data_IF_307813101514
#
_entry.id   IF_307813101514
#
_cell.length_a   1.000
_cell.length_b   1.000
_cell.length_c   1.000
_cell.angle_alpha   90.00
_cell.angle_beta   90.00
_cell.angle_gamma   90.00
#
_symmetry.space_group_name_H-M   'P 1'
#
loop_
_entity.id
_entity.type
_entity.pdbx_description
1 polymer ?
#
# COMPACT_ATOMS: atom_id res chain seq x y z
N UNK A 1 10.05 -45.02 -32.14
CA UNK A 1 10.01 -45.40 -30.57
C UNK A 1 8.37 -45.27 -30.91
N UNK A 2 7.51 -46.86 -30.58
CA UNK A 2 6.06 -47.07 -30.35
C UNK A 2 5.83 -45.72 -29.49
N UNK A 3 4.61 -45.79 -29.68
CA UNK A 3 3.76 -45.09 -29.00
C UNK A 3 3.58 -44.92 -27.69
N UNK A 4 3.51 -46.12 -26.87
CA UNK A 4 3.55 -46.98 -25.52
C UNK A 4 4.93 -46.27 -25.04
N UNK A 5 6.11 -46.84 -26.03
CA UNK A 5 7.50 -46.65 -25.39
C UNK A 5 7.34 -44.82 -24.96
N UNK A 6 6.91 -43.92 -25.97
CA UNK A 6 6.85 -42.59 -25.84
C UNK A 6 6.10 -42.13 -24.32
N UNK A 7 4.51 -42.79 -24.69
CA UNK A 7 4.23 -42.52 -23.36
C UNK A 7 4.55 -42.67 -21.96
N UNK A 8 5.67 -44.13 -21.78
CA UNK A 8 6.48 -44.47 -20.40
C UNK A 8 7.08 -44.07 -20.21
N UNK A 9 7.96 -43.10 -21.21
CA UNK A 9 9.18 -42.25 -21.00
C UNK A 9 8.49 -41.07 -20.69
N UNK A 10 7.16 -40.53 -20.68
CA UNK A 10 6.93 -39.15 -20.36
C UNK A 10 6.63 -39.39 -18.75
N UNK A 11 5.94 -40.43 -18.76
CA UNK A 11 5.21 -40.41 -17.33
C UNK A 11 6.34 -40.72 -16.45
N UNK A 12 7.64 -41.22 -17.26
CA UNK A 12 8.61 -41.60 -15.98
C UNK A 12 9.72 -40.56 -15.78
N UNK A 13 9.17 -39.75 -16.65
CA UNK A 13 10.01 -38.86 -16.70
C UNK A 13 9.34 -37.25 -15.41
N UNK A 14 8.36 -37.77 -15.79
CA UNK A 14 7.32 -36.86 -14.96
C UNK A 14 7.75 -37.13 -13.25
N UNK A 15 8.44 -38.31 -12.76
CA UNK A 15 8.87 -39.14 -11.41
C UNK A 15 8.03 -39.59 -10.82
N UNK A 16 6.77 -40.07 -11.49
CA UNK A 16 5.63 -41.07 -10.86
C UNK A 16 6.01 -42.56 -11.26
N UNK A 17 5.75 -43.03 -9.68
CA UNK A 17 5.93 -44.02 -9.56
C UNK A 17 5.60 -45.14 -10.20
N UNK A 18 6.38 -46.67 -10.42
CA UNK A 18 5.75 -47.45 -11.72
C UNK A 18 4.09 -47.61 -11.73
N UNK A 19 3.71 -48.19 -10.24
CA UNK A 19 1.62 -48.00 -10.07
C UNK A 19 1.16 -46.92 -10.65
N UNK A 20 1.71 -45.26 -10.85
CA UNK A 20 1.19 -44.52 -11.11
C UNK A 20 0.88 -44.31 -12.54
N UNK A 21 2.36 -44.96 -13.17
CA UNK A 21 2.60 -44.50 -14.14
C UNK A 21 1.68 -46.18 -14.93
N UNK A 22 1.27 -46.96 -14.68
CA UNK A 22 0.01 -47.90 -14.68
C UNK A 22 -1.08 -47.98 -14.83
N UNK A 23 -1.43 -47.00 -14.13
CA UNK A 23 -2.99 -46.35 -13.63
C UNK A 23 -2.79 -45.24 -14.64
N UNK A 24 -2.12 -44.17 -15.24
CA UNK A 24 -2.30 -42.90 -16.01
C UNK A 24 -2.63 -43.86 -17.50
N UNK A 25 -1.36 -44.80 -18.07
CA UNK A 25 -2.00 -45.48 -19.43
C UNK A 25 -2.99 -45.97 -19.45
N UNK A 26 -3.37 -46.90 -18.49
CA UNK A 26 -4.95 -47.31 -18.43
C UNK A 26 -6.15 -46.16 -18.63
N UNK A 27 -5.89 -45.24 -17.51
CA UNK A 27 -7.36 -44.46 -17.21
C UNK A 27 -7.67 -43.16 -18.76
N UNK A 28 -5.86 -43.13 -18.76
CA UNK A 28 -5.64 -41.74 -19.73
C UNK A 28 -5.92 -42.21 -21.28
N UNK A 29 -5.02 -43.31 -21.41
CA UNK A 29 -4.04 -43.30 -22.83
C UNK A 29 -4.95 -45.02 -23.56
N UNK A 30 -5.90 -45.32 -22.62
CA UNK A 30 -6.42 -46.75 -22.88
C UNK A 30 -5.49 -48.05 -23.14
N UNK A 31 -4.23 -48.16 -22.48
CA UNK A 31 -3.35 -48.86 -22.35
C UNK A 31 -2.90 -49.51 -21.71
N UNK A 32 -3.44 -50.92 -21.54
CA UNK A 32 -3.46 -51.88 -20.97
C UNK A 32 -1.96 -52.90 -20.44
N UNK A 33 -1.09 -52.54 -19.35
CA UNK A 33 -0.25 -53.14 -20.12
C UNK A 33 0.45 -53.61 -19.02
N UNK A 34 1.41 -55.24 -18.27
CA UNK A 34 1.28 -55.43 -16.87
C UNK A 34 2.60 -54.69 -16.21
N UNK A 35 2.88 -54.47 -14.91
CA UNK A 35 4.28 -54.04 -14.12
C UNK A 35 5.13 -54.74 -15.04
N UNK A 36 5.47 -55.90 -15.13
CA UNK A 36 6.13 -56.77 -16.09
C UNK A 36 6.72 -56.30 -17.31
N UNK A 37 5.67 -56.19 -18.37
CA UNK A 37 5.63 -55.06 -19.74
C UNK A 37 6.57 -53.46 -19.23
N UNK A 38 5.61 -52.96 -18.10
CA UNK A 38 6.50 -51.96 -18.49
C UNK A 38 7.54 -51.47 -17.59
N UNK A 39 8.12 -52.70 -16.58
CA UNK A 39 9.55 -52.92 -16.12
C UNK A 39 10.60 -53.29 -17.67
N UNK A 40 10.14 -53.99 -18.39
CA UNK A 40 10.50 -54.43 -19.40
C UNK A 40 10.91 -53.10 -20.18
N UNK A 41 10.24 -52.57 -20.79
CA UNK A 41 10.48 -51.21 -21.47
C UNK A 41 10.76 -50.33 -21.15
N UNK A 42 11.23 -49.92 -20.00
CA UNK A 42 12.02 -49.07 -19.13
C UNK A 42 13.42 -49.41 -18.99
N UNK A 43 13.33 -50.83 -19.16
CA UNK A 43 14.89 -51.21 -19.16
C UNK A 43 15.20 -51.17 -20.47
N UNK A 44 14.47 -51.59 -21.04
CA UNK A 44 15.05 -51.24 -22.70
C UNK A 44 15.31 -50.30 -23.05
N UNK A 45 14.63 -48.90 -22.51
CA UNK A 45 14.97 -47.66 -22.73
C UNK A 45 15.94 -46.78 -22.42
N UNK A 46 16.61 -48.53 -20.88
CA UNK A 46 18.13 -47.40 -20.15
C UNK A 46 17.22 -47.11 -18.80
N UNK A 47 16.14 -46.81 -18.93
CA UNK A 47 15.23 -45.57 -17.87
C UNK A 47 15.49 -46.49 -16.25
N UNK A 48 16.33 -46.13 -15.01
CA UNK A 48 16.39 -46.48 -13.94
C UNK A 48 15.91 -44.98 -13.27
N UNK A 49 15.91 -45.52 -11.94
CA UNK A 49 15.57 -44.64 -11.14
C UNK A 49 17.08 -44.48 -9.77
N UNK A 50 17.85 -45.72 -9.72
CA UNK A 50 18.58 -45.79 -8.64
C UNK A 50 19.96 -46.84 -9.14
N UNK A 51 20.13 -47.03 -10.69
CA UNK A 51 21.11 -47.94 -11.68
C UNK A 51 21.47 -46.54 -12.20
N UNK A 52 22.57 -46.56 -12.75
CA UNK A 52 23.71 -45.25 -13.57
C UNK A 52 23.18 -44.34 -13.13
N UNK A 53 23.46 -43.83 -12.11
CA UNK A 53 23.59 -42.00 -11.22
C UNK A 53 24.38 -40.99 -12.43
N UNK A 54 23.73 -39.99 -12.57
CA UNK A 54 24.54 -39.35 -13.64
C UNK A 54 25.72 -38.87 -12.78
N UNK A 55 26.19 -38.08 -13.39
CA UNK A 55 27.64 -37.52 -13.47
C UNK A 55 27.34 -36.34 -12.16
N UNK A 56 27.97 -36.48 -10.98
CA UNK A 56 27.87 -35.11 -9.98
C UNK A 56 27.97 -34.06 -10.24
N UNK A 57 28.84 -33.72 -11.46
CA UNK A 57 29.29 -32.77 -12.21
C UNK A 57 28.31 -31.97 -13.00
N UNK A 58 27.61 -33.04 -14.22
CA UNK A 58 26.34 -32.35 -14.50
C UNK A 58 24.93 -32.17 -13.98
N UNK A 59 25.02 -32.76 -12.60
CA UNK A 59 24.22 -32.24 -11.62
C UNK A 59 24.14 -31.05 -11.10
N UNK A 60 25.79 -30.90 -10.71
CA UNK A 60 25.82 -29.89 -10.08
C UNK A 60 26.00 -28.51 -11.39
N UNK A 61 26.10 -28.30 -12.51
CA UNK A 61 25.60 -27.31 -13.17
C UNK A 61 24.75 -27.20 -14.04
N UNK A 62 23.55 -28.12 -13.78
CA UNK A 62 21.69 -28.27 -13.77
C UNK A 62 21.85 -27.21 -12.71
N UNK A 63 22.05 -27.75 -11.66
CA UNK A 63 21.66 -26.70 -10.10
C UNK A 63 22.35 -25.04 -9.97
N UNK A 64 23.70 -24.96 -10.86
CA UNK A 64 23.92 -23.63 -10.61
C UNK A 64 23.12 -23.00 -11.51
N UNK A 65 22.59 -23.51 -13.21
CA UNK A 65 21.69 -22.71 -13.86
C UNK A 65 20.28 -22.26 -13.16
N UNK A 66 19.91 -23.26 -11.93
CA UNK A 66 18.82 -23.11 -11.27
C UNK A 66 18.56 -21.85 -10.45
N UNK A 67 19.94 -22.23 -9.64
CA UNK A 67 19.75 -21.12 -8.85
C UNK A 67 20.48 -19.63 -8.96
N UNK A 68 20.44 -19.42 -10.53
CA UNK A 68 20.01 -18.22 -11.07
C UNK A 68 19.19 -17.54 -11.23
N UNK A 69 17.89 -18.52 -11.25
CA UNK A 69 17.01 -18.02 -11.82
C UNK A 69 15.88 -17.94 -10.41
N UNK A 70 14.55 -18.19 -10.80
CA UNK A 70 13.67 -18.90 -9.55
C UNK A 70 13.81 -19.67 -9.02
N UNK A 71 14.78 -21.12 -9.64
CA UNK A 71 14.99 -22.45 -8.64
C UNK A 71 15.46 -22.10 -7.42
N UNK A 72 16.77 -20.45 -7.16
CA UNK A 72 16.84 -20.46 -6.22
C UNK A 72 16.22 -20.36 -4.48
N UNK A 73 14.65 -20.39 -4.62
CA UNK A 73 13.59 -20.55 -3.93
C UNK A 73 13.53 -22.03 -3.42
N UNK A 74 13.71 -23.02 -4.57
CA UNK A 74 13.26 -24.37 -4.17
C UNK A 74 14.18 -24.66 -2.86
N UNK A 75 13.42 -25.66 -2.19
CA UNK A 75 14.58 -26.78 -1.20
C UNK A 75 14.46 -27.97 -2.20
N UNK A 76 15.66 -28.35 -1.39
CA UNK A 76 16.79 -29.81 -2.24
C UNK A 76 15.89 -31.08 -2.46
N UNK A 77 14.44 -30.92 -1.46
CA UNK A 77 13.45 -32.36 -2.52
C UNK A 77 12.89 -31.90 -3.63
N UNK A 78 12.47 -30.29 -4.19
CA UNK A 78 11.97 -29.78 -5.20
C UNK A 78 12.71 -29.80 -6.42
N UNK A 79 13.95 -29.26 -5.90
CA UNK A 79 15.37 -29.66 -6.68
C UNK A 79 15.13 -30.62 -7.13
N UNK A 80 15.09 -32.20 -6.16
CA UNK A 80 15.38 -33.39 -6.83
C UNK A 80 14.11 -33.86 -7.49
N UNK A 81 13.33 -33.00 -7.32
CA UNK A 81 12.23 -33.46 -8.39
C UNK A 81 12.28 -32.75 -9.56
N UNK A 82 12.70 -31.52 -9.86
CA UNK A 82 13.38 -30.69 -11.22
C UNK A 82 14.59 -31.66 -11.66
N UNK A 83 15.43 -32.38 -10.82
CA UNK A 83 16.55 -33.06 -11.62
C UNK A 83 16.01 -34.22 -12.10
N UNK A 84 15.10 -34.71 -11.52
CA UNK A 84 14.45 -35.94 -11.95
C UNK A 84 13.68 -36.08 -13.33
N UNK A 85 13.02 -34.75 -13.28
CA UNK A 85 12.42 -33.99 -14.40
C UNK A 85 13.03 -33.75 -15.72
N UNK A 86 14.06 -33.12 -15.36
CA UNK A 86 15.18 -32.80 -16.22
C UNK A 86 15.99 -34.22 -17.27
N UNK A 87 15.57 -35.61 -16.39
CA UNK A 87 16.41 -36.85 -16.79
C UNK A 87 17.21 -37.28 -16.09
N UNK A 88 17.96 -36.64 -14.87
CA UNK A 88 18.85 -36.81 -14.02
C UNK A 88 18.48 -38.40 -13.03
N UNK A 89 19.45 -39.13 -12.97
CA UNK A 89 19.23 -40.26 -11.97
C UNK A 89 20.05 -39.97 -11.01
N UNK A 90 19.91 -39.23 -9.77
CA UNK A 90 20.59 -38.68 -8.61
C UNK A 90 19.79 -39.08 -7.37
N UNK A 91 20.10 -39.18 -6.37
CA UNK A 91 19.70 -39.44 -5.25
C UNK A 91 19.39 -38.17 -4.21
N UNK A 92 18.50 -37.96 -3.44
CA UNK A 92 17.80 -36.68 -2.77
C UNK A 92 19.00 -36.56 -1.62
N UNK A 93 19.88 -37.03 -1.62
CA UNK A 93 20.90 -37.19 -0.31
C UNK A 93 22.19 -36.06 -1.24
N UNK A 94 22.64 -36.56 -2.51
CA UNK A 94 23.42 -35.88 -3.23
C UNK A 94 23.07 -34.25 -3.67
N UNK A 95 21.96 -34.41 -4.30
CA UNK A 95 21.52 -33.14 -4.21
C UNK A 95 21.57 -32.23 -3.29
N UNK A 96 21.37 -32.70 -1.80
CA UNK A 96 21.18 -32.20 -0.37
C UNK A 96 22.76 -31.22 -0.72
N UNK A 97 24.15 -32.83 -0.70
CA UNK A 97 24.87 -32.29 -0.32
C UNK A 97 26.01 -31.08 -1.66
N UNK A 98 25.61 -31.22 -2.44
CA UNK A 98 25.55 -30.10 -3.87
C UNK A 98 24.96 -29.02 -3.64
N UNK A 99 23.97 -28.93 -3.27
CA UNK A 99 23.18 -27.53 -2.61
C UNK A 99 23.89 -27.16 -1.71
N UNK A 100 24.71 -27.68 -0.50
CA UNK A 100 24.90 -27.03 0.52
C UNK A 100 26.59 -27.08 0.54
N UNK A 101 27.02 -26.90 -0.72
CA UNK A 101 28.22 -26.24 -1.52
C UNK A 101 28.19 -25.69 -2.43
N UNK A 102 27.42 -25.63 -3.26
CA UNK A 102 26.75 -24.79 -4.36
C UNK A 102 26.17 -23.03 -3.49
N UNK A 103 25.26 -23.37 -2.61
CA UNK A 103 25.06 -21.97 -2.00
C UNK A 103 24.60 -22.61 -0.66
N UNK A 104 25.57 -22.46 -0.32
CA UNK A 104 25.47 -22.60 1.83
C UNK A 104 24.58 -21.82 2.70
N UNK A 105 24.85 -20.76 2.06
CA UNK A 105 23.51 -19.62 2.46
C UNK A 105 22.24 -19.97 2.25
N UNK A 106 21.88 -19.69 0.95
CA UNK A 106 20.62 -20.91 0.77
C UNK A 106 20.18 -21.56 1.36
N UNK A 107 20.75 -22.33 1.50
CA UNK A 107 20.48 -23.39 2.37
C UNK A 107 19.82 -23.39 3.83
N UNK A 108 21.09 -22.42 4.60
CA UNK A 108 20.43 -22.22 5.58
C UNK A 108 19.23 -20.96 5.69
N UNK A 109 19.43 -20.02 4.58
CA UNK A 109 17.90 -19.29 4.66
C UNK A 109 16.76 -19.90 4.47
N UNK A 110 16.54 -20.83 3.43
CA UNK A 110 15.53 -21.94 2.86
C UNK A 110 15.28 -23.05 4.38
N UNK A 111 16.41 -23.32 5.09
CA UNK A 111 15.74 -24.02 6.69
C UNK A 111 15.16 -23.38 7.29
N UNK A 112 15.19 -21.98 7.65
CA UNK A 112 14.37 -21.58 8.50
C UNK A 112 12.64 -21.34 7.81
N UNK A 113 12.40 -22.08 6.62
CA UNK A 113 11.02 -21.46 5.94
C UNK A 113 10.23 -20.67 6.53
N UNK A 114 11.18 -19.62 5.79
CA UNK A 114 10.14 -18.10 5.67
C UNK A 114 10.82 -17.18 4.54
N UNK A 115 9.40 -16.34 4.29
CA UNK A 115 9.62 -15.87 2.83
C UNK A 115 10.48 -14.28 3.08
N UNK A 116 11.65 -14.72 3.06
CA UNK A 116 12.13 -13.31 2.77
C UNK A 116 11.16 -12.00 2.47
N UNK A 117 11.42 -11.18 3.10
CA UNK A 117 10.45 -10.63 2.36
C UNK A 117 11.67 -8.94 2.21
N UNK A 118 11.39 -8.18 1.15
CA UNK A 118 12.44 -7.06 0.87
C UNK A 118 12.06 -6.21 2.08
N UNK A 119 13.19 -5.70 2.44
CA UNK A 119 13.33 -5.16 3.98
C UNK A 119 12.89 -3.06 3.66
N UNK A 120 11.76 -2.68 4.31
CA UNK A 120 11.56 -1.44 3.69
C UNK A 120 12.19 -0.77 5.21
N UNK A 121 13.23 0.12 4.71
CA UNK A 121 14.14 0.78 5.52
C UNK A 121 14.61 2.13 5.06
N UNK A 122 14.19 3.14 6.27
CA UNK A 122 14.28 4.71 5.77
C UNK A 122 15.47 4.70 7.43
N UNK A 123 16.88 5.39 6.51
CA UNK A 123 17.55 5.46 7.51
C UNK A 123 17.02 6.61 8.83
N UNK A 124 15.99 7.36 8.43
CA UNK A 124 16.10 8.47 9.63
C UNK A 124 14.51 9.02 8.98
N UNK A 125 13.94 10.32 9.99
CA UNK A 125 12.68 10.36 9.32
C UNK A 125 13.71 11.98 8.66
N UNK A 126 11.87 12.30 8.11
CA UNK A 126 12.53 13.11 6.87
C UNK A 126 13.32 12.44 5.67
N UNK A 127 13.05 11.27 5.65
CA UNK A 127 13.91 10.86 4.51
C UNK A 127 12.99 10.67 3.26
N UNK A 128 12.15 9.63 3.44
CA UNK A 128 10.43 9.43 2.73
C UNK A 128 9.47 9.91 3.57
N UNK A 129 8.90 11.18 2.53
CA UNK A 129 7.12 10.97 3.36
C UNK A 129 6.62 10.43 2.34
N UNK A 130 5.25 10.03 3.07
CA UNK A 130 4.49 9.16 2.31
C UNK A 130 2.84 10.10 2.25
N UNK A 131 2.61 10.32 1.06
CA UNK A 131 1.77 11.29 0.89
C UNK A 131 0.69 10.24 0.11
N UNK A 132 -0.86 10.51 0.53
CA UNK A 132 -1.60 9.31 0.17
C UNK A 132 -3.28 10.44 0.07
N UNK A 133 -4.25 10.04 -0.33
CA UNK A 133 -5.90 10.43 -0.26
C UNK A 133 -6.53 9.64 0.36
N UNK A 134 -7.60 9.60 1.18
CA UNK A 134 -8.03 8.91 1.77
C UNK A 134 -10.05 9.22 1.11
N UNK A 135 -10.22 7.87 0.60
CA UNK A 135 -11.81 8.74 0.01
C UNK A 135 -13.32 7.79 0.34
N UNK A 136 -13.37 7.81 1.80
CA UNK A 136 -14.11 6.70 2.50
C UNK A 136 -15.38 7.62 2.45
N UNK A 137 -15.28 9.30 3.04
CA UNK A 137 -16.08 10.17 2.93
C UNK A 137 -16.37 10.59 1.85
N UNK A 138 -15.65 10.37 0.82
CA UNK A 138 -16.14 11.20 -0.67
C UNK A 138 -17.50 10.82 -1.07
N UNK A 139 -18.18 9.87 -1.13
CA UNK A 139 -19.34 10.04 -1.71
C UNK A 139 -20.20 11.18 -0.94
N UNK A 140 -19.87 11.70 0.04
CA UNK A 140 -20.69 12.35 1.19
C UNK A 140 -19.78 14.06 0.92
N UNK A 141 -18.95 14.20 0.23
CA UNK A 141 -18.11 15.73 -0.51
C UNK A 141 -17.12 16.11 -0.08
N UNK A 142 -16.85 14.60 1.35
CA UNK A 142 -15.79 14.90 2.21
C UNK A 142 -14.17 13.93 1.54
N UNK A 143 -12.83 14.84 1.42
CA UNK A 143 -11.72 14.13 1.13
C UNK A 143 -10.73 14.49 1.78
N UNK A 144 -10.25 13.30 2.50
CA UNK A 144 -8.92 13.66 3.46
C UNK A 144 -7.82 13.79 2.85
N UNK A 145 -6.94 14.56 2.86
CA UNK A 145 -5.26 13.68 2.61
C UNK A 145 -4.51 14.07 3.25
N UNK A 146 -3.03 12.77 3.81
CA UNK A 146 -2.48 13.03 4.46
C UNK A 146 -1.31 13.13 4.07
N UNK A 147 0.36 13.04 5.15
CA UNK A 147 1.32 12.52 4.84
C UNK A 147 1.61 11.61 5.88
N UNK A 148 2.62 10.58 5.98
CA UNK A 148 3.13 10.06 7.12
C UNK A 148 4.70 10.14 6.70
N UNK A 149 5.54 10.52 8.07
CA UNK A 149 7.09 10.12 7.78
C UNK A 149 7.20 8.48 7.85
N UNK A 150 7.88 8.06 7.03
CA UNK A 150 8.43 6.86 6.78
C UNK A 150 9.18 5.84 8.09
N UNK A 151 10.28 6.64 8.57
CA UNK A 151 10.82 6.09 9.55
C UNK A 151 10.12 6.10 10.77
N UNK A 152 9.87 7.45 11.33
CA UNK A 152 9.09 7.22 12.79
C UNK A 152 7.72 7.17 12.52
N UNK A 153 7.27 7.32 11.59
CA UNK A 153 5.39 7.31 11.49
C UNK A 153 4.49 8.52 12.51
N UNK A 154 5.36 9.52 12.28
CA UNK A 154 4.67 10.46 12.64
C UNK A 154 4.09 11.12 11.51
N UNK A 155 2.33 11.49 11.84
CA UNK A 155 1.30 11.82 10.59
C UNK A 155 2.28 13.65 10.80
N UNK A 156 2.46 13.65 9.59
CA UNK A 156 3.40 15.12 9.22
C UNK A 156 1.86 16.26 9.07
N UNK A 157 0.98 15.78 8.14
CA UNK A 157 -0.05 16.68 7.99
C UNK A 157 -1.57 15.93 7.69
N UNK A 158 -2.60 15.61 8.27
CA UNK A 158 -3.91 15.13 7.97
C UNK A 158 -4.85 16.44 7.63
N UNK A 159 -5.51 16.25 6.72
CA UNK A 159 -6.16 17.33 6.18
C UNK A 159 -7.71 17.20 5.45
N UNK A 160 -9.03 17.30 6.03
CA UNK A 160 -10.31 17.17 5.23
C UNK A 160 -10.34 18.60 4.18
N UNK A 161 -10.82 18.28 3.18
CA UNK A 161 -11.64 19.42 2.14
C UNK A 161 -12.71 18.95 1.38
N UNK A 162 -13.13 19.79 0.36
CA UNK A 162 -14.26 19.26 -0.30
C UNK A 162 -13.36 18.48 -1.79
N UNK A 163 -12.21 18.68 -2.01
CA UNK A 163 -11.79 18.17 -2.99
C UNK A 163 -10.40 17.89 -2.83
N UNK A 164 -9.90 16.26 -3.45
CA UNK A 164 -8.34 16.27 -3.69
C UNK A 164 -8.08 15.73 -4.78
N UNK A 165 -8.65 16.61 -5.74
CA UNK A 165 -8.76 16.24 -7.39
C UNK A 165 -7.50 17.44 -7.83
N UNK A 166 -7.89 18.44 -7.01
CA UNK A 166 -7.08 19.62 -7.21
C UNK A 166 -5.81 19.83 -6.63
N UNK A 167 -4.60 19.34 -7.90
CA UNK A 167 -3.65 19.40 -7.08
C UNK A 167 -3.01 20.41 -6.82
N UNK A 168 -3.07 21.86 -6.91
CA UNK A 168 -2.74 23.17 -6.40
C UNK A 168 -2.90 23.24 -4.29
N UNK A 169 -4.64 21.97 -4.56
CA UNK A 169 -4.83 22.20 -2.74
C UNK A 169 -3.64 21.24 -1.97
N UNK A 170 -3.30 20.17 -2.49
CA UNK A 170 -2.70 19.13 -1.99
C UNK A 170 -1.25 19.89 -1.55
N UNK A 171 -0.64 20.89 -2.96
CA UNK A 171 0.34 21.34 -2.61
C UNK A 171 0.56 22.72 -1.91
N UNK A 172 -0.34 22.79 -1.76
CA UNK A 172 -1.21 24.12 -0.25
C UNK A 172 -0.21 23.65 1.06
N UNK A 173 -0.82 21.90 1.34
CA UNK A 173 -0.54 21.42 2.62
C UNK A 173 0.93 20.70 2.73
N UNK A 174 1.17 20.56 1.02
CA UNK A 174 3.01 20.51 1.22
C UNK A 174 3.84 21.38 2.05
N UNK A 175 3.59 22.53 1.37
CA UNK A 175 4.28 23.74 1.25
C UNK A 175 4.08 24.55 2.83
N UNK A 176 3.19 24.51 3.20
CA UNK A 176 2.78 25.00 4.48
C UNK A 176 3.79 24.10 5.23
N UNK A 177 3.46 22.92 5.50
CA UNK A 177 4.43 21.93 6.32
C UNK A 177 6.19 21.84 5.87
N UNK A 178 6.43 22.21 4.81
CA UNK A 178 7.91 22.31 4.62
C UNK A 178 8.38 23.97 5.16
N UNK A 179 7.28 24.73 4.98
CA UNK A 179 7.66 26.38 6.21
C UNK A 179 7.63 26.64 7.36
N UNK A 180 6.59 25.58 7.80
CA UNK A 180 6.79 25.21 9.13
C UNK A 180 7.74 24.57 9.66
N UNK A 181 8.51 23.51 9.13
CA UNK A 181 9.77 23.01 8.99
C UNK A 181 10.88 23.39 8.86
N UNK A 182 11.11 24.87 7.93
CA UNK A 182 12.04 25.07 7.09
C UNK A 182 12.74 24.35 6.26
N UNK A 183 12.12 23.13 5.92
CA UNK A 183 12.70 22.05 5.10
C UNK A 183 11.89 21.20 4.42
N UNK A 184 12.31 20.57 3.46
CA UNK A 184 11.69 19.74 3.01
C UNK A 184 12.22 18.37 3.35
N UNK A 185 11.53 16.96 3.05
CA UNK A 185 11.98 15.66 2.95
C UNK A 185 13.16 15.52 2.11
N UNK A 186 13.94 15.04 2.07
CA UNK A 186 14.79 14.10 0.70
C UNK A 186 14.17 13.35 -0.08
N UNK A 187 13.12 12.67 0.37
CA UNK A 187 12.02 11.67 -0.87
C UNK A 187 10.63 12.23 -0.39
N UNK A 188 9.65 12.17 -1.71
CA UNK A 188 8.85 12.18 -1.35
C UNK A 188 7.95 10.84 -2.34
N UNK A 189 6.93 10.02 -1.71
CA UNK A 189 6.74 9.16 -2.32
C UNK A 189 4.91 9.67 -2.00
N UNK A 190 4.48 9.14 -3.44
CA UNK A 190 3.18 9.29 -3.74
C UNK A 190 2.44 8.31 -4.77
N UNK A 191 0.80 7.91 -4.98
CA UNK A 191 0.55 7.08 -5.92
C UNK A 191 0.81 8.20 -7.48
N UNK A 192 0.38 7.39 -8.62
CA UNK A 192 0.94 7.67 -9.91
C UNK A 192 -0.69 8.39 -10.12
N UNK A 193 -0.76 9.95 -9.67
CA UNK A 193 -2.07 10.44 -9.64
C UNK A 193 -2.12 11.74 -9.98
N UNK A 194 -2.26 12.40 -10.88
CA UNK A 194 -3.11 13.55 -11.21
C UNK A 194 -2.66 14.96 -10.05
N UNK A 195 -3.77 14.31 -9.27
CA UNK A 195 -3.29 15.49 -8.15
C UNK A 195 -2.09 15.93 -6.90
N UNK A 196 -0.87 14.62 -6.99
CA UNK A 196 -0.06 14.64 -6.77
C UNK A 196 1.30 15.55 -7.67
N UNK A 197 1.07 16.04 -9.39
CA UNK A 197 1.86 16.80 -9.92
C UNK A 197 2.66 17.93 -9.40
N UNK A 198 1.42 18.59 -9.34
CA UNK A 198 2.25 20.05 -8.67
C UNK A 198 2.85 19.87 -7.47
N UNK A 199 2.76 19.27 -6.20
CA UNK A 199 3.53 18.55 -5.16
C UNK A 199 5.04 18.32 -5.75
N UNK A 200 5.07 17.58 -6.82
CA UNK A 200 6.32 17.18 -7.47
C UNK A 200 7.03 17.51 -8.01
N UNK A 201 6.49 18.46 -8.87
CA UNK A 201 7.33 19.72 -9.34
C UNK A 201 7.60 20.86 -8.06
N UNK A 202 7.00 21.30 -6.96
CA UNK A 202 7.49 21.83 -6.17
C UNK A 202 8.61 21.02 -5.09
N UNK A 203 8.56 20.02 -5.27
CA UNK A 203 9.42 18.89 -4.69
C UNK A 203 11.18 19.00 -5.13
N UNK A 204 10.65 18.71 -6.46
CA UNK A 204 11.95 19.03 -7.59
C UNK A 204 12.43 20.74 -7.49
N UNK A 205 11.94 21.54 -7.79
CA UNK A 205 12.15 22.76 -7.71
C UNK A 205 12.87 22.92 -5.97
N UNK A 206 12.33 22.94 -5.14
CA UNK A 206 13.03 22.80 -3.98
C UNK A 206 14.23 22.00 -3.59
N UNK A 207 14.29 20.81 -3.75
CA UNK A 207 15.55 19.81 -3.92
C UNK A 207 16.64 19.94 -4.91
N UNK A 208 16.34 20.78 -6.02
CA UNK A 208 16.99 21.21 -7.26
C UNK A 208 18.19 22.40 -6.52
N UNK A 209 17.08 22.83 -5.80
CA UNK A 209 17.75 24.72 -5.51
C UNK A 209 19.05 24.16 -4.51
N UNK A 210 19.02 23.43 -3.67
CA UNK A 210 19.95 22.74 -2.86
C UNK A 210 21.20 21.67 -3.06
N UNK A 211 20.87 21.17 -3.92
CA UNK A 211 21.84 20.01 -4.59
C UNK A 211 21.21 20.00 -6.53
N UNK A 212 21.80 19.90 -7.46
CA UNK A 212 21.80 19.80 -8.84
C UNK A 212 21.90 18.58 -9.06
N UNK A 213 22.40 17.56 -8.38
CA UNK A 213 22.12 16.20 -8.75
C UNK A 213 21.49 15.41 -8.18
N UNK A 214 20.55 15.93 -7.53
CA UNK A 214 19.92 15.27 -7.12
C UNK A 214 18.58 14.68 -8.14
N UNK A 215 18.65 12.98 -8.28
CA UNK A 215 17.56 12.37 -9.09
C UNK A 215 16.87 11.72 -7.87
N UNK A 216 15.48 11.30 -8.14
CA UNK A 216 14.58 10.31 -7.37
C UNK A 216 14.50 11.37 -6.18
N UNK A 217 13.83 12.58 -6.02
CA UNK A 217 13.28 13.21 -4.62
C UNK A 217 11.82 12.56 -5.23
N UNK A 218 11.18 12.59 -5.78
CA UNK A 218 10.00 12.63 -5.82
C UNK A 218 9.97 10.90 -6.41
N UNK A 219 9.19 9.87 -5.83
CA UNK A 219 9.02 8.50 -6.60
C UNK A 219 7.47 8.28 -6.66
N UNK A 220 6.70 7.76 -8.23
CA UNK A 220 5.62 7.47 -7.88
C UNK A 220 5.72 6.42 -8.20
N UNK A 221 4.65 5.51 -7.45
CA UNK A 221 4.45 4.00 -7.35
C UNK A 221 3.49 3.73 -7.30
N UNK A 222 2.80 2.41 -7.62
CA UNK A 222 1.59 2.05 -7.28
C UNK A 222 1.44 1.75 -5.35
N UNK A 223 -0.47 2.17 -4.87
CA UNK A 223 -0.56 2.25 -3.72
C UNK A 223 0.13 0.84 -2.76
N UNK A 224 0.32 -0.02 -3.24
CA UNK A 224 0.66 -1.48 -2.53
C UNK A 224 2.23 -1.09 -2.13
N UNK A 225 2.76 0.66 -2.77
CA UNK A 225 4.06 1.06 -2.46
C UNK A 225 4.27 1.97 -1.14
N UNK A 226 3.32 2.54 -0.75
CA UNK A 226 2.77 3.52 0.06
C UNK A 226 2.34 3.39 1.56
N UNK A 227 3.06 1.77 1.38
CA UNK A 227 2.47 0.62 3.02
C UNK A 227 2.32 1.52 4.38
N UNK A 228 2.87 2.63 4.29
CA UNK A 228 3.01 3.17 5.49
C UNK A 228 1.95 4.10 5.68
N UNK A 229 1.51 4.74 4.91
CA UNK A 229 0.26 5.87 5.25
C UNK A 229 -0.96 4.86 4.45
N UNK A 230 -0.96 3.82 3.90
CA UNK A 230 -1.69 2.60 3.83
C UNK A 230 -1.93 1.99 4.98
N UNK A 231 -1.53 1.49 5.66
CA UNK A 231 -1.28 0.94 7.39
C UNK A 231 -2.00 1.98 8.17
N UNK A 232 -1.20 2.95 8.31
CA UNK A 232 -2.30 4.43 8.66
C UNK A 232 -3.73 4.47 8.68
N UNK A 233 -4.11 4.41 7.52
CA UNK A 233 -5.37 4.81 6.97
C UNK A 233 -6.41 3.17 7.87
N UNK A 234 -5.81 2.13 8.00
CA UNK A 234 -6.49 0.90 8.69
C UNK A 234 -6.74 1.79 9.85
N UNK A 235 -5.76 2.46 10.70
CA UNK A 235 -6.28 2.96 11.88
C UNK A 235 -6.90 3.92 12.03
N UNK A 236 -7.20 5.48 11.05
CA UNK A 236 -8.32 6.26 11.20
C UNK A 236 -9.13 5.90 10.79
N UNK A 237 -9.80 4.59 9.96
CA UNK A 237 -10.67 3.98 9.55
C UNK A 237 -11.31 3.05 11.34
N UNK A 238 -10.79 2.51 11.86
CA UNK A 238 -11.34 1.69 13.04
C UNK A 238 -11.64 2.57 14.13
N UNK A 239 -10.99 3.76 14.50
CA UNK A 239 -11.13 4.72 15.59
C UNK A 239 -11.55 6.39 15.44
N UNK A 240 -12.12 6.61 13.96
CA UNK A 240 -12.40 7.52 13.82
C UNK A 240 -13.50 7.80 12.59
N UNK A 241 -13.14 7.08 11.40
CA UNK A 241 -13.48 7.27 10.27
C UNK A 241 -14.76 6.51 10.38
N UNK A 242 -14.95 5.53 10.48
CA UNK A 242 -16.12 4.44 10.77
C UNK A 242 -16.99 4.89 11.20
N UNK A 243 -16.98 6.39 12.64
CA UNK A 243 -18.34 6.93 12.58
C UNK A 243 -18.69 7.59 12.05
N UNK A 244 -18.13 8.70 11.62
CA UNK A 244 -18.58 9.10 10.41
C UNK A 244 -19.62 8.71 9.54
N UNK A 245 -18.83 7.69 8.84
CA UNK A 245 -19.19 6.45 7.97
C UNK A 245 -20.57 6.06 8.39
N UNK A 246 -21.08 5.17 9.72
CA UNK A 246 -22.43 5.16 10.09
C UNK A 246 -23.15 6.41 10.16
N UNK A 247 -22.83 7.41 10.21
CA UNK A 247 -23.75 8.55 10.70
C UNK A 247 -24.48 8.72 8.95
N UNK A 248 -23.44 8.73 8.38
CA UNK A 248 -23.91 9.27 6.77
C UNK A 248 -24.36 8.40 6.11
N UNK A 249 -23.86 7.10 6.31
CA UNK A 249 -24.73 6.27 5.93
C UNK A 249 -26.63 6.02 6.48
N UNK A 250 -26.45 6.40 8.08
CA UNK A 250 -27.77 6.30 8.20
C UNK A 250 -28.96 7.49 8.04
N UNK A 251 -27.84 8.61 7.52
CA UNK A 251 -28.87 9.84 6.57
C UNK A 251 -29.40 8.93 5.29
N UNK A 252 -28.45 8.33 4.27
CA UNK A 252 -28.41 8.04 3.13
C UNK A 252 -29.77 6.84 3.52
N UNK A 253 -29.86 5.61 4.55
CA UNK A 253 -31.16 5.08 4.53
C UNK A 253 -32.25 5.09 4.80
N UNK A 254 -32.25 6.56 5.91
CA UNK A 254 -33.08 7.00 5.77
C UNK A 254 -33.85 7.93 4.77
N UNK A 255 -33.17 8.02 3.63
CA UNK A 255 -33.88 8.87 2.69
C UNK A 255 -33.51 10.58 2.49
N UNK A 256 -32.37 10.88 3.74
CA UNK A 256 -32.33 12.10 3.94
C UNK A 256 -31.06 12.88 2.96
N UNK A 257 -30.59 12.14 2.60
CA UNK A 257 -29.27 12.29 1.54
C UNK A 257 -29.66 11.83 0.81
N UNK A 258 -29.60 12.53 -0.77
CA UNK A 258 -29.77 11.40 -1.76
C UNK A 258 -28.45 12.15 -2.68
N UNK A 259 -27.04 12.54 -2.47
CA UNK A 259 -26.20 13.02 -2.41
C UNK A 259 -26.01 14.01 -4.18
N UNK A 260 -27.13 14.58 -4.21
CA UNK A 260 -27.04 15.95 -5.08
C UNK A 260 -26.19 16.73 -4.57
N UNK A 261 -26.49 17.68 -5.29
CA UNK A 261 -24.89 18.77 -5.05
C UNK A 261 -25.46 19.64 -3.68
N UNK A 262 -27.21 19.83 -3.60
CA UNK A 262 -27.28 20.48 -2.31
C UNK A 262 -26.80 19.61 -0.96
N UNK A 263 -27.11 18.51 -1.10
CA UNK A 263 -26.84 17.51 0.05
C UNK A 263 -25.44 17.61 0.72
N UNK A 264 -24.40 17.03 -0.61
CA UNK A 264 -22.81 17.51 -0.37
C UNK A 264 -22.60 18.99 0.35
N UNK A 265 -22.93 19.70 -0.21
CA UNK A 265 -22.48 21.36 0.66
C UNK A 265 -22.59 21.37 1.90
N UNK A 266 -24.21 20.86 2.16
CA UNK A 266 -24.70 20.85 3.17
C UNK A 266 -24.01 20.28 4.16
N UNK A 267 -23.40 18.87 4.01
CA UNK A 267 -22.39 18.17 4.77
C UNK A 267 -21.12 18.94 4.54
N UNK A 268 -20.80 19.58 4.15
CA UNK A 268 -19.47 19.96 4.03
C UNK A 268 -19.49 21.60 5.06
N UNK A 269 -20.72 21.89 5.18
CA UNK A 269 -20.90 23.06 5.73
C UNK A 269 -21.03 22.86 7.23
N UNK A 270 -21.66 22.16 7.41
CA UNK A 270 -22.22 21.56 8.78
C UNK A 270 -21.24 20.49 9.56
N UNK A 271 -20.10 19.61 8.65
CA UNK A 271 -19.65 18.66 8.93
C UNK A 271 -18.18 18.82 9.08
N UNK A 272 -17.41 19.88 7.79
CA UNK A 272 -15.97 20.15 7.54
C UNK A 272 -15.14 20.26 8.52
N UNK A 273 -15.54 21.07 9.65
CA UNK A 273 -14.73 21.92 10.40
C UNK A 273 -14.86 21.33 11.64
N UNK A 274 -15.45 20.26 12.45
CA UNK A 274 -15.80 19.40 13.07
C UNK A 274 -15.01 18.13 12.52
N UNK A 275 -15.07 17.49 11.94
CA UNK A 275 -14.07 16.74 11.15
C UNK A 275 -12.53 17.03 11.21
N UNK A 276 -12.29 18.32 10.68
CA UNK A 276 -11.18 18.38 10.64
C UNK A 276 -10.51 18.54 11.92
N UNK A 277 -11.40 19.25 13.05
CA UNK A 277 -10.97 19.67 14.09
C UNK A 277 -10.29 18.04 15.24
N UNK A 278 -11.41 16.90 14.83
CA UNK A 278 -10.96 15.74 15.19
C UNK A 278 -10.34 14.90 14.60
N UNK A 279 -9.95 15.40 13.10
CA UNK A 279 -8.39 14.41 12.61
C UNK A 279 -7.02 15.56 13.24
N UNK A 280 -6.96 16.76 13.86
CA UNK A 280 -6.35 17.29 14.29
C UNK A 280 -5.76 16.36 15.79
N UNK A 281 -7.49 16.48 16.52
CA UNK A 281 -7.23 15.56 17.58
C UNK A 281 -6.40 14.07 17.09
N UNK A 282 -6.92 13.54 16.24
CA UNK A 282 -6.34 11.74 15.90
C UNK A 282 -5.00 11.95 15.73
N UNK A 283 -4.54 12.87 15.12
CA UNK A 283 -2.85 13.25 14.46
C UNK A 283 -1.61 13.56 15.99
N UNK A 284 -2.71 14.13 16.59
CA UNK A 284 -2.00 14.51 18.52
C UNK A 284 -1.89 13.05 18.96
N UNK A 285 -2.99 12.15 18.92
CA UNK A 285 -3.11 10.97 19.83
C UNK A 285 -2.10 9.47 18.99
N UNK A 286 -2.20 10.20 17.61
CA UNK A 286 -1.48 8.96 16.88
C UNK A 286 0.33 9.29 17.15
N UNK A 287 0.24 10.55 17.33
CA UNK A 287 1.95 11.25 16.96
C UNK A 287 2.75 11.08 18.65
N UNK A 288 1.78 11.25 19.65
CA UNK A 288 1.76 10.79 21.19
C UNK A 288 2.14 9.37 21.51
N UNK A 289 1.00 8.31 20.97
CA UNK A 289 1.46 7.04 21.67
C UNK A 289 2.39 5.91 21.42
N UNK A 290 2.31 5.13 21.96
CA UNK A 290 3.44 4.38 22.30
C UNK A 290 3.47 2.87 20.93
N UNK A 291 4.23 2.80 19.72
CA UNK A 291 4.29 2.19 18.80
C UNK A 291 4.83 0.82 19.41
N UNK A 292 4.50 -0.06 19.75
CA UNK A 292 4.85 -1.70 20.36
C UNK A 292 6.11 -2.06 19.15
N UNK A 293 7.09 -2.64 19.94
CA UNK A 293 8.50 -3.57 19.27
C UNK A 293 7.67 -4.48 18.20
N UNK A 294 8.04 -5.04 17.51
CA UNK A 294 7.38 -6.17 16.58
C UNK A 294 8.53 -7.10 15.84
N UNK A 295 8.37 -8.17 16.32
CA UNK A 295 9.99 -9.28 15.63
C UNK A 295 10.07 -8.97 14.29
N UNK A 296 9.21 -8.71 13.58
CA UNK A 296 9.41 -8.89 12.11
C UNK A 296 9.33 -7.31 11.35
N UNK A 297 9.45 -6.26 12.66
CA UNK A 297 9.79 -4.57 12.09
C UNK A 297 11.30 -4.35 11.61
N UNK A 298 11.38 -4.00 10.65
CA UNK A 298 12.43 -2.90 10.72
C UNK A 298 12.58 -1.69 10.81
N UNK A 299 11.29 -1.12 10.82
CA UNK A 299 11.24 0.23 11.55
C UNK A 299 11.23 0.30 12.95
N UNK A 300 12.15 1.33 13.69
CA UNK A 300 11.97 1.56 14.96
C UNK A 300 10.79 1.18 15.96
N UNK A 301 10.57 1.57 17.09
CA UNK A 301 9.58 1.19 18.25
C UNK A 301 10.20 2.06 19.35
N UNK A 302 9.07 2.93 19.26
CA UNK A 302 9.00 4.11 20.50
C UNK A 302 7.66 5.14 19.77
N UNK A 303 7.38 5.90 20.37
CA UNK A 303 6.33 7.21 20.12
C UNK A 303 6.76 7.89 18.88
N UNK A 304 5.81 7.86 18.15
CA UNK A 304 6.45 8.00 16.71
C UNK A 304 6.99 9.90 16.92
N UNK A 305 6.47 10.80 17.66
CA UNK A 305 7.08 12.03 17.76
C UNK A 305 8.25 11.95 18.32
N UNK A 306 8.70 11.62 19.31
CA UNK A 306 9.94 11.18 19.64
C UNK A 306 11.51 10.56 18.62
N UNK A 307 10.51 9.57 18.28
CA UNK A 307 11.43 9.11 16.96
C UNK A 307 11.81 10.25 15.75
N UNK A 308 11.09 10.78 15.58
CA UNK A 308 10.96 11.78 14.37
C UNK A 308 11.68 13.28 14.78
N UNK A 309 11.13 13.51 16.56
CA UNK A 309 12.23 14.86 17.27
C UNK A 309 13.83 14.77 17.59
N UNK A 310 14.05 13.23 18.04
CA UNK A 310 15.23 12.79 18.32
C UNK A 310 15.54 11.52 18.18
N UNK A 311 16.14 11.36 16.84
CA UNK A 311 16.12 10.30 15.86
C UNK A 311 16.84 9.42 16.25
N UNK A 312 18.70 10.11 16.55
CA UNK A 312 19.42 9.59 16.81
C UNK A 312 19.54 8.77 18.38
N UNK A 313 18.39 8.26 19.54
CA UNK A 313 17.97 7.64 20.20
C UNK A 313 17.61 6.22 19.88
N UNK A 314 17.02 6.71 18.13
CA UNK A 314 16.96 5.45 17.85
C UNK A 314 17.53 4.70 16.62
N UNK A 315 19.13 5.36 16.45
CA UNK A 315 19.63 4.89 14.81
C UNK A 315 19.72 5.88 13.79
N UNK A 316 19.06 6.28 13.68
CA UNK A 316 18.59 7.09 12.82
C UNK A 316 19.01 8.88 12.68
N UNK A 317 19.15 9.49 11.83
CA UNK A 317 19.66 11.16 11.60
C UNK A 317 18.72 11.75 10.54
N UNK A 318 18.37 13.22 11.03
CA UNK A 318 17.76 14.02 10.16
C UNK A 318 18.04 13.70 8.99
N UNK A 319 16.78 13.82 7.82
CA UNK A 319 17.26 14.34 6.85
C UNK A 319 16.33 15.00 5.96
N UNK A 320 16.02 16.15 6.64
CA UNK A 320 15.20 16.90 6.70
C UNK A 320 16.40 18.26 5.74
N UNK A 321 16.21 18.63 4.59
CA UNK A 321 17.05 19.28 3.85
C UNK A 321 16.29 20.58 3.69
N UNK A 322 17.40 22.00 4.12
CA UNK A 322 16.85 23.09 4.32
C UNK A 322 16.32 24.10 2.90
N UNK A 323 15.46 24.74 3.22
CA UNK A 323 15.11 25.43 2.05
C UNK A 323 14.84 26.75 2.08
N UNK A 324 15.14 28.03 1.05
CA UNK A 324 15.06 29.43 1.02
C UNK A 324 13.46 29.74 1.23
N UNK A 325 13.12 30.78 2.28
CA UNK A 325 11.98 31.05 2.41
C UNK A 325 11.40 32.06 0.92
N UNK A 326 12.43 32.55 0.18
CA UNK A 326 12.41 32.88 -0.84
C UNK A 326 11.56 31.11 -2.07
N UNK A 327 12.61 30.11 -1.42
CA UNK A 327 12.10 29.19 -2.60
C UNK A 327 10.81 28.57 -2.31
N UNK A 328 10.44 28.81 -0.72
CA UNK A 328 8.44 28.56 -0.31
C UNK A 328 7.91 29.67 -0.89
N UNK A 329 8.11 30.83 -0.74
CA UNK A 329 7.14 31.87 -1.38
C UNK A 329 6.79 32.22 -2.80
N UNK A 330 8.05 31.55 -3.33
CA UNK A 330 7.58 30.96 -5.21
C UNK A 330 6.67 29.70 -4.80
N UNK A 331 6.79 28.70 -4.44
CA UNK A 331 6.22 27.84 -4.19
C UNK A 331 4.97 28.11 -3.90
N UNK A 332 4.39 28.75 -2.58
CA UNK A 332 3.35 29.32 -2.77
C UNK A 332 2.51 30.21 -3.55
N UNK A 333 3.08 30.81 -4.70
CA UNK A 333 2.43 31.38 -5.48
C UNK A 333 1.57 30.08 -6.46
N UNK A 334 2.28 29.72 -6.42
CA UNK A 334 1.18 27.88 -7.46
C UNK A 334 0.93 27.53 -6.19
N UNK A 335 0.06 27.62 -5.56
CA UNK A 335 -0.82 26.64 -4.79
C UNK A 335 -2.39 27.33 -4.38
N UNK A 336 -3.01 26.67 -4.33
CA UNK A 336 -4.27 26.87 -3.67
C UNK A 336 -4.86 27.14 -2.12
N UNK A 337 -4.91 28.45 -1.46
CA UNK A 337 -5.29 28.09 -0.23
C UNK A 337 -6.83 27.99 -0.04
N UNK A 338 -6.87 27.07 1.03
CA UNK A 338 -8.61 26.91 0.84
C UNK A 338 -9.60 28.46 1.41
N UNK A 339 -10.21 28.59 0.38
CA UNK A 339 -11.01 29.71 0.65
C UNK A 339 -11.88 29.75 1.90
N UNK A 340 -11.99 30.97 2.39
CA UNK A 340 -13.01 31.03 3.67
C UNK A 340 -14.02 30.42 3.70
N UNK A 341 -14.96 29.59 2.45
CA UNK A 341 -16.07 29.06 2.93
C UNK A 341 -15.65 27.05 2.77
N UNK A 342 -16.36 26.67 3.79
CA UNK A 342 -15.72 25.04 4.35
C UNK A 342 -16.63 24.30 2.46
N UNK A 343 -18.05 25.30 1.93
CA UNK A 343 -18.91 24.54 0.23
C UNK A 343 -18.61 25.82 -0.58
N UNK A 344 -19.94 25.71 -1.40
CA UNK A 344 -19.92 26.48 -2.33
C UNK A 344 -20.63 27.92 -1.46
N UNK A 345 -20.05 29.70 -2.12
CA UNK A 345 -20.19 30.61 -1.50
C UNK A 345 -22.00 30.87 -1.05
N UNK A 346 -22.31 30.38 -2.41
CA UNK A 346 -24.09 30.95 -2.26
C UNK A 346 -25.14 30.31 -1.02
N UNK A 347 -24.30 28.75 -1.33
CA UNK A 347 -24.74 27.45 -0.20
C UNK A 347 -24.22 28.14 1.67
N UNK A 348 -23.21 28.66 1.12
CA UNK A 348 -22.58 28.73 2.74
C UNK A 348 -23.48 30.48 3.41
N UNK A 349 -23.36 31.48 2.19
CA UNK A 349 -24.14 32.20 2.73
C UNK A 349 -25.54 32.49 3.22
N UNK A 350 -26.48 31.11 2.49
CA UNK A 350 -27.66 30.62 2.23
C UNK A 350 -27.95 30.43 3.62
N UNK A 351 -27.56 29.02 4.10
CA UNK A 351 -27.24 28.24 5.46
C UNK A 351 -26.74 29.48 6.85
N UNK A 352 -25.80 30.45 6.65
CA UNK A 352 -25.57 31.65 7.45
C UNK A 352 -26.94 32.81 7.50
N UNK A 353 -27.58 33.00 6.35
CA UNK A 353 -28.71 33.71 6.92
C UNK A 353 -29.72 33.06 7.67
N UNK A 354 -30.19 31.90 6.91
CA UNK A 354 -30.76 30.79 7.95
C UNK A 354 -30.97 30.47 9.23
N UNK A 355 -29.67 30.64 9.29
CA UNK A 355 -29.25 30.23 10.69
C UNK A 355 -28.70 31.43 11.89
N UNK A 356 -28.84 32.50 11.46
CA UNK A 356 -29.08 33.63 11.68
C UNK A 356 -30.77 34.03 12.60
N UNK A 357 -31.52 33.93 10.92
CA UNK A 357 -33.15 33.75 11.78
C UNK A 357 -33.26 33.17 12.72
N UNK A 358 -33.03 31.84 12.70
CA UNK A 358 -33.52 30.78 13.47
C UNK A 358 -32.65 30.68 14.48
N UNK A 359 -31.73 31.84 15.46
CA UNK A 359 -30.72 31.42 15.89
C UNK A 359 -30.01 30.40 16.28
N UNK A 360 -29.67 29.74 15.65
CA UNK A 360 -28.80 28.35 15.18
C UNK A 360 -27.37 28.97 15.61
N UNK A 361 -26.79 27.87 16.04
CA UNK A 361 -25.08 28.19 16.34
C UNK A 361 -24.08 27.17 15.10
N UNK A 362 -23.37 27.73 14.94
CA UNK A 362 -22.68 26.46 14.02
C UNK A 362 -22.01 25.23 15.17
N UNK A 363 -22.06 23.43 14.37
CA UNK A 363 -21.94 23.08 15.48
C UNK A 363 -20.61 22.69 15.80
N UNK A 364 -20.81 22.14 17.07
CA UNK A 364 -19.34 21.67 17.66
C UNK A 364 -18.91 20.17 17.97
N UNK A 365 -20.13 19.45 17.78
CA UNK A 365 -19.72 17.71 17.40
C UNK A 365 -20.70 17.23 16.92
N UNK A 366 -20.24 15.91 16.57
CA UNK A 366 -20.76 15.25 15.59
C UNK A 366 -22.51 15.09 15.41
N UNK A 367 -22.94 15.27 16.24
CA UNK A 367 -25.00 15.14 16.83
C UNK A 367 -25.36 16.46 16.08
N UNK A 368 -24.57 17.42 16.58
CA UNK A 368 -24.90 18.58 16.25
C UNK A 368 -24.88 18.82 14.45
N UNK A 369 -23.88 18.57 14.53
CA UNK A 369 -23.79 18.76 12.67
C UNK A 369 -24.76 17.60 12.23
N UNK A 370 -24.98 16.67 12.68
CA UNK A 370 -26.00 15.75 11.29
C UNK A 370 -27.53 16.52 11.55
N UNK A 371 -27.34 17.04 13.06
CA UNK A 371 -28.83 17.87 13.58
C UNK A 371 -29.00 19.03 12.65
N UNK A 372 -28.38 19.68 12.39
CA UNK A 372 -27.93 21.42 11.84
C UNK A 372 -28.34 20.78 10.52
N UNK A 373 -27.53 19.62 9.69
CA UNK A 373 -27.32 19.32 8.19
C UNK A 373 -29.09 18.92 8.39
N UNK A 374 -30.37 18.27 8.71
CA UNK A 374 -31.13 17.76 9.37
C UNK A 374 -32.21 19.27 8.82
N UNK A 375 -31.62 20.35 9.37
CA UNK A 375 -32.81 21.41 9.70
C UNK A 375 -32.76 22.41 8.34
N UNK A 376 -31.08 22.79 7.92
CA UNK A 376 -30.90 23.58 7.07
C UNK A 376 -31.54 22.59 5.38
N UNK A 377 -31.24 21.73 5.74
CA UNK A 377 -32.09 20.58 4.19
C UNK A 377 -33.51 20.65 4.44
N UNK A 378 -33.86 20.28 5.46
CA UNK A 378 -35.61 20.38 5.07
C UNK A 378 -36.46 22.12 4.77
N UNK A 379 -35.84 23.06 5.81
CA UNK A 379 -35.86 24.45 5.47
C UNK A 379 -36.09 24.93 3.91
N UNK A 380 -34.42 24.86 3.53
CA UNK A 380 -33.72 24.87 1.91
C UNK A 380 -34.95 24.12 1.11
N UNK A 381 -35.22 22.87 1.27
CA UNK A 381 -36.26 22.22 0.28
C UNK A 381 -37.66 22.97 0.55
N UNK A 382 -37.98 23.38 1.62
CA UNK A 382 -39.39 23.68 1.34
C UNK A 382 -39.79 24.80 1.26
N UNK A 383 -38.72 25.74 1.15
CA UNK A 383 -38.80 26.82 0.20
C UNK A 383 -38.60 27.18 -1.34
N UNK A 384 -37.74 25.71 -2.22
CA UNK A 384 -37.92 25.37 -3.31
C UNK A 384 -38.80 24.99 -3.44
N UNK A 385 -39.60 24.25 -3.15
CA UNK A 385 -41.21 23.53 -3.28
C UNK A 385 -42.12 25.05 -2.89
N UNK A 386 -42.46 25.77 -2.18
CA UNK A 386 -42.89 27.06 -2.36
C UNK A 386 -42.70 28.23 -3.74
N UNK A 387 -41.86 28.18 -3.98
CA UNK A 387 -41.19 28.71 -5.12
C UNK A 387 -41.44 28.55 -6.40
N UNK A 388 -42.03 27.09 -6.83
CA UNK A 388 -42.77 26.91 -7.54
C UNK A 388 -44.30 26.95 -7.79
N UNK A 389 -44.47 27.43 -6.92
CA UNK A 389 -45.94 27.93 -7.02
C UNK A 389 -46.14 29.17 -6.57
N UNK A 390 -45.45 29.96 -7.22
CA UNK A 390 -45.67 31.38 -7.34
C UNK A 390 -45.29 31.98 -9.21
#
# INVERSE_FOLDING_TARGET
MSRLTQLIKFYFMLGLRHGEILQLLISLDNVVISMRTLRRNLKHMGLYRRKNESDPMEVAAFLIDQLEGHGRLHGYKLHHLNCIQAGYVVTQSTVRHLLKYLDPYGVEQRRKNRLIRRLYVNPGPNFMWHVDSYDKLKPFGICINGAIDGFSRAMIWLHAFSTNSDPKIIAGYFIAEVEKRLGTPSQIRSDLGTENVTMADMQRFLRWSTDHNVTNCFITGSSNHNQRIESWWAFLRRHHAQDWMNRFQDLKDNDSFSGCFLDKQLILFTCLNVIEEELQQVVHLWNTHIIRRSRSAVAPSGRPILMYTIPHLFGGQDYLKEVSQNSVDVCKQECQQRGPYTCDETVFSLCCLIMSENFLTPPSTADESIELYLFLRAHILKDLQLGHFY
#
